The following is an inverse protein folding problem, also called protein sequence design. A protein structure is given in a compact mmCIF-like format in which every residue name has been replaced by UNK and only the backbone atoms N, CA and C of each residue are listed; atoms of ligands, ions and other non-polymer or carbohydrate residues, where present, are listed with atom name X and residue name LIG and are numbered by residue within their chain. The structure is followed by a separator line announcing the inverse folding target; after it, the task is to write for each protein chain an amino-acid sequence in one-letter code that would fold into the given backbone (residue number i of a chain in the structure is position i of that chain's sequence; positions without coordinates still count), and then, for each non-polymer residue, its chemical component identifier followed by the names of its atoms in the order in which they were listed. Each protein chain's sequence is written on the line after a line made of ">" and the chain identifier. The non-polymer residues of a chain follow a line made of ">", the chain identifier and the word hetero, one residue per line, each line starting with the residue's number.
data_IF_022001650640
#
_entry.id   IF_022001650640
#
_cell.length_a   1.000
_cell.length_b   1.000
_cell.length_c   1.000
_cell.angle_alpha   90.00
_cell.angle_beta   90.00
_cell.angle_gamma   90.00
#
_symmetry.space_group_name_H-M   'P 1'
#
loop_
_entity.id
_entity.type
_entity.pdbx_description
1 polymer ?
#
# COMPACT_ATOMS: atom_id res chain seq x y z
N UNK A 1 0.23 6.35 -17.64
CA UNK A 1 0.76 5.60 -17.80
C UNK A 1 1.38 5.00 -16.25
N UNK A 2 2.31 5.65 -15.63
CA UNK A 2 2.72 5.41 -14.24
C UNK A 2 1.95 5.49 -13.46
N UNK A 3 1.00 6.44 -13.36
CA UNK A 3 -0.08 6.79 -11.96
C UNK A 3 -0.71 5.71 -12.19
N UNK A 4 -1.19 5.29 -13.03
CA UNK A 4 -2.22 3.92 -13.04
C UNK A 4 -1.05 2.66 -12.35
N UNK A 5 -0.15 2.52 -12.81
CA UNK A 5 0.93 1.35 -12.17
C UNK A 5 1.39 1.13 -10.90
N UNK A 6 0.86 2.95 -10.33
CA UNK A 6 1.24 2.96 -8.84
C UNK A 6 0.24 2.89 -8.07
N UNK A 7 -1.38 3.02 -8.13
CA UNK A 7 -2.35 2.71 -7.64
C UNK A 7 -2.83 1.37 -8.10
N UNK A 8 -2.29 1.02 -9.21
CA UNK A 8 -2.02 -0.63 -8.68
C UNK A 8 -0.97 -1.51 -7.97
N UNK A 9 0.34 -0.94 -8.11
CA UNK A 9 1.15 -0.93 -7.38
C UNK A 9 0.92 -1.21 -5.39
N UNK A 10 0.19 0.02 -5.17
CA UNK A 10 -0.23 0.18 -4.15
C UNK A 10 -1.25 -0.89 -3.33
N UNK A 11 -2.54 -1.33 -4.41
CA UNK A 11 -3.35 -2.04 -4.11
C UNK A 11 -3.07 -3.64 -4.10
N UNK A 12 -2.07 -4.00 -4.37
CA UNK A 12 -1.67 -5.61 -4.31
C UNK A 12 -0.50 -5.32 -3.09
N UNK A 13 0.16 -4.11 -2.93
CA UNK A 13 0.35 -3.57 -1.23
C UNK A 13 -0.31 -4.22 0.11
N UNK A 14 -1.48 -3.46 -0.47
CA UNK A 14 -2.65 -3.76 0.39
C UNK A 14 -2.50 -5.16 0.49
N UNK A 15 -2.74 -5.52 -0.75
CA UNK A 15 -3.09 -7.76 -0.73
C UNK A 15 -2.18 -8.02 0.35
N UNK A 16 -1.04 -8.34 -0.59
CA UNK A 16 0.06 -8.64 0.25
C UNK A 16 0.53 -8.65 2.10
N UNK A 17 0.19 -7.25 2.10
CA UNK A 17 -0.13 -6.90 3.60
C UNK A 17 -0.74 -7.47 4.33
N UNK A 18 -2.15 -7.31 4.43
CA UNK A 18 -3.38 -7.83 4.67
C UNK A 18 -2.58 -9.41 4.47
N UNK A 19 -2.23 -10.58 3.34
CA UNK A 19 -2.02 -11.74 3.43
C UNK A 19 -0.88 -11.86 4.60
N UNK A 20 0.07 -11.13 4.71
CA UNK A 20 1.07 -11.72 6.01
C UNK A 20 0.82 -11.76 7.21
N UNK A 21 -0.61 -11.50 7.74
CA UNK A 21 -1.58 -11.66 8.73
C UNK A 21 -2.10 -13.11 8.56
N UNK A 22 -2.09 -13.91 7.48
CA UNK A 22 -2.92 -15.04 7.31
C UNK A 22 -1.73 -16.21 7.08
N UNK A 23 -0.06 -15.86 6.67
CA UNK A 23 0.67 -16.69 6.66
C UNK A 23 1.25 -17.13 7.92
N UNK A 24 0.86 -16.78 8.88
CA UNK A 24 1.19 -17.54 11.12
C UNK A 24 2.71 -17.47 10.54
N UNK A 25 3.26 -16.29 10.35
CA UNK A 25 4.70 -16.41 10.61
C UNK A 25 5.41 -17.21 9.35
N UNK A 26 4.88 -17.24 8.36
CA UNK A 26 5.16 -17.67 7.17
C UNK A 26 5.03 -19.45 6.75
N UNK A 27 4.57 -20.25 8.10
CA UNK A 27 4.12 -21.63 8.28
C UNK A 27 3.44 -21.95 7.62
N UNK A 28 2.30 -21.69 6.93
CA UNK A 28 1.25 -21.82 5.84
C UNK A 28 1.96 -21.80 4.45
N UNK A 29 1.83 -22.25 3.76
CA UNK A 29 2.25 -22.68 2.30
C UNK A 29 1.89 -21.58 1.25
N UNK A 30 0.51 -21.84 1.13
CA UNK A 30 -0.81 -21.14 0.16
C UNK A 30 -0.75 -19.69 0.55
N UNK A 31 -0.83 -18.96 1.65
CA UNK A 31 -0.43 -17.60 1.97
C UNK A 31 0.90 -17.06 2.06
N UNK A 32 1.74 -18.03 2.02
CA UNK A 32 3.37 -17.27 1.89
C UNK A 32 3.76 -16.76 0.70
N UNK A 33 3.21 -18.06 -0.21
CA UNK A 33 3.39 -18.00 -1.45
C UNK A 33 2.78 -16.95 -2.30
N UNK A 34 1.29 -16.45 -1.93
CA UNK A 34 0.77 -16.19 -2.43
C UNK A 34 1.07 -13.93 -2.14
N UNK A 35 1.60 -14.07 -0.64
CA UNK A 35 1.95 -12.94 -0.21
C UNK A 35 3.87 -12.76 -1.13
N UNK A 36 4.01 -13.62 -0.91
CA UNK A 36 5.32 -13.41 -1.46
C UNK A 36 5.92 -13.25 -3.21
N UNK A 37 4.62 -12.97 -3.90
CA UNK A 37 4.48 -13.46 -5.31
C UNK A 37 3.45 -11.86 -5.40
N UNK A 38 2.84 -11.36 -4.53
CA UNK A 38 1.89 -10.08 -4.21
C UNK A 38 3.38 -9.36 -3.65
N UNK A 39 4.39 -9.10 -3.08
CA UNK A 39 4.89 -8.52 -3.12
C UNK A 39 6.48 -8.03 -4.39
N UNK A 40 6.49 -9.08 -4.83
CA UNK A 40 7.20 -9.33 -6.12
C UNK A 40 6.77 -8.23 -7.04
N UNK A 41 5.63 -8.62 -7.31
CA UNK A 41 4.57 -7.82 -8.09
C UNK A 41 4.33 -6.61 -7.90
N UNK A 42 4.22 -5.94 -7.00
CA UNK A 42 4.12 -4.85 -6.49
C UNK A 42 5.31 -4.44 -6.58
N UNK A 43 6.39 -4.47 -6.48
CA UNK A 43 8.09 -3.72 -6.27
C UNK A 43 7.98 -3.44 -7.91
N UNK A 44 7.89 -4.36 -9.09
CA UNK A 44 7.84 -4.55 -10.39
C UNK A 44 7.34 -3.92 -10.47
N UNK A 45 6.01 -3.19 -10.35
CA UNK A 45 4.85 -2.38 -11.01
C UNK A 45 5.62 -0.74 -10.19
N UNK A 46 6.13 -1.06 -9.03
CA UNK A 46 6.55 0.42 -8.18
C UNK A 46 7.72 0.96 -9.62
N UNK A 47 8.65 -0.12 -9.48
CA UNK A 47 9.80 -0.32 -10.14
C UNK A 47 9.72 0.16 -11.59
N UNK A 48 8.54 0.09 -12.01
CA UNK A 48 8.51 0.90 -13.48
C UNK A 48 7.67 2.18 -13.35
N UNK A 49 6.43 2.23 -12.56
CA UNK A 49 6.07 3.60 -12.62
C UNK A 49 7.55 4.84 -11.85
N UNK A 50 8.85 4.75 -11.42
CA UNK A 50 9.19 5.14 -10.40
C UNK A 50 10.64 5.43 -11.65
N UNK A 51 10.38 4.83 -12.88
CA UNK A 51 10.54 5.09 -14.52
C UNK A 51 10.52 6.77 -14.61
N UNK A 52 9.17 7.07 -14.55
CA UNK A 52 9.04 8.08 -14.97
C UNK A 52 8.23 9.07 -13.77
N UNK A 53 8.21 9.02 -12.97
CA UNK A 53 8.14 9.62 -11.79
C UNK A 53 9.06 9.52 -10.58
N UNK A 54 9.46 10.78 -9.84
CA UNK A 54 9.96 11.10 -8.80
C UNK A 54 10.26 10.09 -7.85
N UNK A 55 10.84 9.36 -7.72
CA UNK A 55 11.14 8.63 -6.11
C UNK A 55 10.39 8.75 -5.35
N UNK A 56 10.74 9.83 -4.65
CA UNK A 56 9.96 10.02 -3.29
C UNK A 56 8.37 10.53 -3.34
N UNK A 57 8.52 10.67 -4.83
CA UNK A 57 6.77 10.82 -4.53
C UNK A 57 6.12 9.50 -5.17
N UNK A 58 6.53 8.93 -5.94
CA UNK A 58 6.07 7.27 -6.15
C UNK A 58 6.05 6.51 -4.85
N UNK A 59 7.89 5.99 -4.18
CA UNK A 59 7.32 5.84 -2.58
C UNK A 59 6.45 6.24 -1.73
N UNK A 60 6.38 7.57 -1.78
CA UNK A 60 5.89 7.90 -0.80
C UNK A 60 3.75 7.64 -1.10
N UNK A 61 3.67 7.65 -2.62
CA UNK A 61 2.35 7.65 -2.70
C UNK A 61 2.49 5.91 -2.61
N UNK A 62 2.85 5.47 -3.35
CA UNK A 62 2.68 3.74 -3.24
C UNK A 62 2.41 3.15 -1.47
N UNK A 63 3.49 3.29 -0.17
CA UNK A 63 3.63 3.47 0.98
C UNK A 63 1.85 3.90 1.57
N UNK A 64 1.53 5.11 0.92
CA UNK A 64 0.59 5.60 1.44
C UNK A 64 -0.75 5.01 0.98
N UNK A 65 -1.00 4.46 0.01
CA UNK A 65 -2.15 3.66 -0.42
C UNK A 65 -2.10 2.32 0.26
N UNK A 66 -0.97 1.64 0.43
CA UNK A 66 -0.79 0.45 1.19
C UNK A 66 -0.77 0.41 2.33
N UNK A 67 -0.43 1.19 2.81
CA UNK A 67 -0.98 1.89 4.80
C UNK A 67 -2.41 2.36 4.94
N UNK A 68 -2.92 3.10 4.08
CA UNK A 68 -3.77 3.56 4.35
C UNK A 68 -5.21 1.94 4.17
N UNK A 69 -4.86 1.40 2.93
CA UNK A 69 -5.33 0.15 2.71
C UNK A 69 -5.47 -0.69 3.85
N UNK A 70 -4.48 -1.05 4.16
CA UNK A 70 -4.08 -1.74 5.47
C UNK A 70 -5.14 -1.79 6.29
N UNK A 71 -4.82 -0.40 7.14
CA UNK A 71 -5.79 0.03 8.17
C UNK A 71 -6.86 -0.12 8.19
N UNK A 72 -7.71 0.41 7.06
CA UNK A 72 -9.13 0.11 6.61
C UNK A 72 -9.56 -1.09 6.66
N UNK A 73 -8.94 -2.37 6.01
CA UNK A 73 -8.91 -3.59 5.96
C UNK A 73 -8.86 -4.03 7.66
N UNK A 74 -7.82 -3.50 8.94
CA UNK A 74 -7.88 -4.03 9.42
C UNK A 74 -8.58 -3.74 10.43
N UNK A 75 -9.87 -2.29 10.53
CA UNK A 75 -10.64 -1.94 10.92
C UNK A 75 -11.74 -2.70 10.68
N UNK A 76 -11.90 -2.84 9.63
CA UNK A 76 -13.32 -3.40 8.67
C UNK A 76 -13.13 -5.14 8.96
N UNK A 77 -12.37 -5.74 8.51
CA UNK A 77 -12.80 -6.68 8.56
C UNK A 77 -11.72 -7.81 9.43
N UNK A 78 -10.92 -7.07 10.07
CA UNK A 78 -10.09 -7.80 11.25
C UNK A 78 -10.28 -7.48 12.71
N UNK A 79 -11.26 -6.50 13.08
CA UNK A 79 -11.67 -5.69 14.04
C UNK A 79 -10.91 -4.88 14.88
N UNK A 80 -10.07 -4.15 14.10
CA UNK A 80 -9.01 -3.38 14.70
C UNK A 80 -9.75 -2.09 15.32
N UNK A 81 -8.81 -1.80 16.37
CA UNK A 81 -9.81 -0.82 17.09
C UNK A 81 -9.99 0.86 16.06
N UNK A 82 -10.76 1.18 15.63
CA UNK A 82 -11.04 2.40 14.99
C UNK A 82 -11.41 3.56 15.95
N UNK A 83 -10.42 4.15 16.44
CA UNK A 83 -10.45 5.57 17.33
C UNK A 83 -10.49 6.38 16.24
N UNK A 84 -11.00 7.46 17.29
CA UNK A 84 -11.47 8.77 16.48
C UNK A 84 -9.81 9.15 16.23
N UNK A 85 -9.09 9.13 16.82
CA UNK A 85 -7.29 9.37 16.62
C UNK A 85 -6.70 8.77 15.21
N UNK A 86 -6.49 7.50 15.85
CA UNK A 86 -6.15 6.59 14.46
C UNK A 86 -7.14 6.94 12.81
N UNK A 87 -8.74 6.85 13.07
CA UNK A 87 -9.28 7.45 11.71
C UNK A 87 -8.45 9.18 11.25
N UNK A 88 -8.46 10.10 12.50
CA UNK A 88 -7.31 11.14 11.74
C UNK A 88 -6.29 11.30 11.58
N UNK A 89 -5.34 10.43 12.27
CA UNK A 89 -4.00 10.14 11.20
C UNK A 89 -4.22 9.40 10.15
N UNK A 90 -4.90 8.39 9.59
CA UNK A 90 -5.53 7.72 8.32
C UNK A 90 -5.59 8.58 7.50
N UNK A 91 -6.64 9.91 7.70
CA UNK A 91 -6.86 11.06 7.17
C UNK A 91 -5.76 11.83 6.65
N UNK A 92 -4.95 12.56 7.41
CA UNK A 92 -3.73 12.97 7.32
C UNK A 92 -2.65 12.52 6.53
N UNK A 93 -2.57 10.91 6.95
CA UNK A 93 -1.73 10.43 5.52
C UNK A 93 -2.26 10.02 3.96
N UNK A 94 -3.53 10.21 3.84
CA UNK A 94 -4.10 10.44 2.53
C UNK A 94 -3.96 11.59 2.22
N UNK A 95 -4.30 12.64 3.21
CA UNK A 95 -3.95 13.96 2.45
C UNK A 95 -2.79 14.38 2.42
N UNK A 96 -1.64 13.59 2.71
CA UNK A 96 -0.20 13.88 2.58
C UNK A 96 -0.12 13.10 0.79
N UNK A 97 -0.89 12.11 0.64
CA UNK A 97 -0.27 11.13 -0.42
C UNK A 97 -1.16 12.51 -1.60
N UNK A 98 -2.23 12.98 -1.47
CA UNK A 98 -2.56 13.20 -2.56
C UNK A 98 -1.94 15.09 -2.67
N UNK A 99 -1.39 15.52 -1.64
CA UNK A 99 -0.36 16.66 -1.95
C UNK A 99 0.97 16.38 -2.39
N UNK A 100 1.89 14.96 -2.05
CA UNK A 100 2.61 14.53 -2.51
C UNK A 100 2.20 14.06 -4.14
N UNK A 101 1.34 13.89 -4.87
CA UNK A 101 0.90 13.71 -5.87
C UNK A 101 0.87 15.46 -6.94
N UNK A 102 0.25 15.94 -6.20
CA UNK A 102 -0.49 17.95 -6.58
C UNK A 102 0.87 18.19 -6.48
N UNK A 103 1.95 18.11 -6.15
CA UNK A 103 3.68 18.47 -6.01
C UNK A 103 4.86 18.17 -6.82
N UNK A 104 3.89 16.57 -6.88
CA UNK A 104 5.39 16.28 -8.58
C UNK A 104 4.88 17.15 -9.61
N UNK A 105 5.57 18.07 -9.93
CA UNK A 105 5.58 18.32 -11.28
C UNK A 105 5.68 17.29 -12.12
N UNK A 106 5.69 17.99 -13.41
CA UNK A 106 5.54 16.65 -14.73
C UNK A 106 6.92 16.39 -15.19
#
# INVERSE_FOLDING_TARGET
>A
MAWVLLVVAGLLEVGWSVGMKYTDGFTRPLPSVLTGAGIVASMLLLSHAARTLPIGTAYGVWVGIGAAGAAVFGMVWLGEPATAARIFFVCLLLVAVVGLKATSGH
#
